data_IF_308805358400
#
_entry.id   IF_308805358400
#
_cell.length_a   1.000
_cell.length_b   1.000
_cell.length_c   1.000
_cell.angle_alpha   90.00
_cell.angle_beta   90.00
_cell.angle_gamma   90.00
#
_symmetry.space_group_name_H-M   'P 1'
#
loop_
_entity.id
_entity.type
_entity.pdbx_description
1 polymer ?
#
# COMPACT_ATOMS: atom_id res chain seq x y z
N UNK A 1 21.52 15.92 -3.04
CA UNK A 1 20.55 16.79 -3.86
C UNK A 1 19.15 16.31 -4.13
N UNK A 2 18.25 15.97 -2.84
CA UNK A 2 16.96 15.41 -2.79
C UNK A 2 16.35 16.63 -4.30
N UNK A 3 15.95 15.49 -5.01
CA UNK A 3 14.50 16.18 -6.00
C UNK A 3 13.40 16.37 -5.17
N UNK A 4 13.21 17.44 -4.89
CA UNK A 4 11.87 17.72 -3.94
C UNK A 4 10.53 17.26 -4.64
N UNK A 5 10.08 16.13 -4.31
CA UNK A 5 8.91 15.58 -5.01
C UNK A 5 8.30 16.41 -4.57
N UNK A 6 7.12 16.50 -5.72
CA UNK A 6 5.58 17.01 -5.25
C UNK A 6 4.54 16.14 -5.47
N UNK A 7 3.47 16.39 -5.42
CA UNK A 7 2.38 14.90 -5.79
C UNK A 7 2.00 15.84 -6.99
N UNK A 8 2.24 16.94 -7.61
CA UNK A 8 1.68 17.48 -8.98
C UNK A 8 0.80 17.28 -9.63
N UNK A 9 -0.01 16.61 -10.39
CA UNK A 9 -1.34 16.47 -10.81
C UNK A 9 -1.94 14.95 -10.18
N UNK A 10 -0.77 14.40 -9.38
CA UNK A 10 -1.33 12.72 -8.87
C UNK A 10 -2.47 12.83 -7.88
N UNK A 11 -3.26 12.68 -7.87
CA UNK A 11 -4.39 12.45 -6.77
C UNK A 11 -4.46 10.39 -6.50
N UNK A 12 -3.56 9.68 -7.22
CA UNK A 12 -4.22 8.34 -6.73
C UNK A 12 -4.53 7.90 -5.16
N UNK A 13 -3.48 8.83 -4.18
CA UNK A 13 -4.27 8.26 -3.14
C UNK A 13 -5.56 8.87 -2.77
N UNK A 14 -6.23 9.67 -3.11
CA UNK A 14 -7.53 10.41 -2.84
C UNK A 14 -8.57 8.89 -3.85
N UNK A 15 -8.07 8.69 -4.35
CA UNK A 15 -9.09 6.87 -4.86
C UNK A 15 -9.04 5.86 -3.97
N UNK A 16 -7.44 5.43 -4.26
CA UNK A 16 -7.29 4.15 -3.97
C UNK A 16 -7.26 4.35 -1.81
N UNK A 17 -7.30 5.10 -0.90
CA UNK A 17 -7.55 5.15 0.44
C UNK A 17 -8.92 5.39 1.15
N UNK A 18 -9.43 4.84 2.18
CA UNK A 18 -10.43 4.85 2.62
C UNK A 18 -10.07 6.34 3.32
N UNK A 19 -11.39 7.21 3.55
CA UNK A 19 -11.32 8.28 4.28
C UNK A 19 -12.58 8.25 5.15
N UNK A 20 -12.39 7.60 6.09
CA UNK A 20 -13.61 7.84 7.10
C UNK A 20 -14.50 9.27 7.13
N UNK A 21 -13.26 10.39 7.94
CA UNK A 21 -14.16 11.49 8.13
C UNK A 21 -14.87 12.53 6.72
N UNK A 22 -14.72 11.92 5.43
CA UNK A 22 -15.21 12.40 4.79
C UNK A 22 -16.54 11.13 3.92
N UNK A 23 -16.59 9.91 4.78
CA UNK A 23 -17.65 8.42 4.33
C UNK A 23 -17.39 8.47 3.00
N UNK A 24 -15.88 8.21 2.91
CA UNK A 24 -15.02 8.05 1.78
C UNK A 24 -14.51 6.09 1.60
N UNK A 25 -15.40 5.12 0.87
CA UNK A 25 -14.83 3.88 0.84
C UNK A 25 -13.22 4.68 0.16
N UNK A 26 -12.51 3.25 0.31
CA UNK A 26 -11.22 2.66 -0.61
C UNK A 26 -11.55 2.72 -1.87
N UNK A 27 -11.00 2.69 -2.97
CA UNK A 27 -11.05 2.60 -4.22
C UNK A 27 -12.02 3.81 -5.19
N UNK A 28 -12.69 4.67 -4.36
CA UNK A 28 -13.66 5.23 -5.12
C UNK A 28 -12.92 7.06 -4.94
N UNK A 29 -13.24 7.51 -6.20
CA UNK A 29 -13.05 9.37 -6.36
C UNK A 29 -13.30 10.07 -4.99
N UNK A 30 -12.88 10.61 -4.20
CA UNK A 30 -12.73 11.36 -3.25
C UNK A 30 -13.86 12.89 -3.97
N UNK A 31 -14.67 12.96 -3.36
CA UNK A 31 -15.83 14.35 -3.98
C UNK A 31 -14.91 15.56 -4.37
N UNK A 32 -13.94 15.84 -3.16
CA UNK A 32 -13.13 17.24 -3.34
C UNK A 32 -11.51 16.79 -4.26
N UNK A 33 -11.63 15.85 -5.25
CA UNK A 33 -10.66 15.55 -6.05
C UNK A 33 -10.79 16.06 -7.64
N UNK A 34 -10.10 17.03 -7.96
CA UNK A 34 -9.99 17.59 -9.75
C UNK A 34 -9.00 17.41 -10.51
N UNK A 35 -9.21 16.50 -11.33
CA UNK A 35 -8.52 15.83 -12.19
C UNK A 35 -7.48 16.80 -13.26
N UNK A 36 -6.39 16.81 -12.30
CA UNK A 36 -5.16 17.32 -13.05
C UNK A 36 -4.46 18.78 -12.09
N UNK A 37 -5.95 19.30 -11.09
CA UNK A 37 -5.73 20.02 -10.39
C UNK A 37 -5.60 20.06 -8.87
N UNK A 38 -5.61 18.54 -8.29
CA UNK A 38 -5.51 17.71 -6.90
C UNK A 38 -6.65 18.09 -6.45
N UNK A 39 -6.27 18.45 -4.63
CA UNK A 39 -7.95 18.64 -3.96
C UNK A 39 -8.16 19.95 -4.51
N UNK A 40 -9.59 20.27 -4.60
CA UNK A 40 -10.49 21.32 -4.44
C UNK A 40 -11.06 21.86 -3.38
N UNK A 41 -9.96 20.94 -2.32
CA UNK A 41 -10.70 21.94 -0.97
C UNK A 41 -9.31 21.60 0.36
N UNK A 42 -8.16 21.57 -0.71
CA UNK A 42 -6.60 21.47 0.02
C UNK A 42 -6.18 21.64 1.38
N UNK A 43 -7.04 23.01 1.87
CA UNK A 43 -6.82 23.71 3.36
C UNK A 43 -8.13 23.18 4.24
N UNK A 44 -8.82 22.52 3.91
CA UNK A 44 -10.15 22.00 4.73
C UNK A 44 -9.40 20.59 4.99
N UNK A 45 -8.80 19.71 4.56
CA UNK A 45 -8.25 18.26 4.38
C UNK A 45 -8.44 18.05 5.45
N UNK A 46 -9.43 16.80 5.95
CA UNK A 46 -9.33 16.20 7.38
C UNK A 46 -7.90 15.37 7.54
N UNK A 47 -7.40 15.56 8.95
CA UNK A 47 -6.25 14.82 9.77
C UNK A 47 -5.40 13.81 8.72
N UNK A 48 -6.07 12.56 8.59
CA UNK A 48 -5.46 11.55 7.51
C UNK A 48 -5.41 11.89 6.31
N UNK A 49 -5.79 12.88 5.88
CA UNK A 49 -5.60 13.65 4.16
C UNK A 49 -4.06 14.47 4.53
N UNK A 50 -4.51 15.40 5.59
CA UNK A 50 -3.08 16.21 5.78
C UNK A 50 -1.68 15.43 6.21
N UNK A 51 -2.31 14.34 6.99
CA UNK A 51 -0.83 13.67 7.53
C UNK A 51 -0.29 12.46 6.82
N UNK A 52 -0.95 12.31 5.72
CA UNK A 52 -0.59 10.66 4.87
C UNK A 52 0.55 11.53 3.87
N UNK A 53 1.60 11.27 3.80
CA UNK A 53 2.44 11.04 2.45
C UNK A 53 2.83 9.70 1.82
N UNK A 54 2.92 9.86 0.62
CA UNK A 54 3.34 8.27 0.17
C UNK A 54 4.71 7.98 0.08
N UNK A 55 5.25 6.52 -0.10
CA UNK A 55 6.52 6.03 0.11
C UNK A 55 7.58 6.96 -1.17
N UNK A 56 7.11 7.15 -2.19
CA UNK A 56 7.08 7.59 -3.29
C UNK A 56 7.54 9.34 -3.46
N UNK A 57 6.61 9.93 -2.49
CA UNK A 57 7.05 11.43 -1.98
C UNK A 57 8.44 11.60 -0.84
N UNK A 58 8.23 10.69 0.21
CA UNK A 58 9.35 10.89 1.24
C UNK A 58 10.61 10.33 0.78
N UNK A 59 10.84 9.01 -0.16
CA UNK A 59 11.83 8.23 -0.38
C UNK A 59 12.98 8.85 -1.79
N UNK A 60 13.70 8.70 -1.72
CA UNK A 60 14.95 9.39 -2.58
C UNK A 60 15.01 8.45 -3.59
N UNK A 61 14.67 6.78 -3.36
CA UNK A 61 15.23 5.18 -3.90
C UNK A 61 14.18 5.69 -5.29
N UNK A 62 13.47 6.00 -5.12
CA UNK A 62 12.15 5.80 -6.04
C UNK A 62 12.20 6.67 -7.09
N UNK A 63 11.96 6.22 -8.67
CA UNK A 63 12.18 7.16 -9.74
C UNK A 63 10.57 7.29 -9.86
N UNK A 64 10.74 8.32 -11.01
CA UNK A 64 9.49 9.23 -11.49
C UNK A 64 8.26 7.82 -12.01
N UNK A 65 8.47 6.90 -12.53
CA UNK A 65 7.83 5.65 -13.09
C UNK A 65 7.05 4.92 -11.88
N UNK A 66 7.49 5.49 -10.21
CA UNK A 66 6.80 4.75 -8.96
C UNK A 66 5.93 5.86 -8.67
N UNK A 67 5.56 6.95 -9.27
CA UNK A 67 4.79 8.00 -8.91
C UNK A 67 3.80 7.60 -9.18
N UNK A 68 1.99 7.80 -7.89
CA UNK A 68 1.38 6.61 -7.88
C UNK A 68 0.66 6.24 -9.05
N UNK A 69 0.20 7.51 -9.56
CA UNK A 69 -0.82 7.66 -10.80
C UNK A 69 -0.08 7.12 -12.50
N UNK A 70 0.89 7.07 -12.78
CA UNK A 70 1.93 5.71 -13.29
C UNK A 70 1.95 4.54 -12.96
N UNK A 71 2.31 4.26 -11.73
CA UNK A 71 2.81 2.55 -10.92
C UNK A 71 1.47 2.60 -10.84
N UNK A 72 -0.08 2.94 -10.50
CA UNK A 72 -1.28 2.15 -10.63
C UNK A 72 -0.93 1.71 -9.37
N UNK A 73 -0.69 1.77 -8.20
CA UNK A 73 -0.35 2.15 -6.71
C UNK A 73 0.10 2.60 -6.07
N UNK A 74 -0.32 3.06 -4.91
CA UNK A 74 0.17 4.02 -3.68
C UNK A 74 0.83 3.24 -2.91
N UNK A 75 2.47 3.02 -2.01
CA UNK A 75 2.63 2.94 -1.15
C UNK A 75 3.20 3.52 -0.37
N UNK A 76 2.75 3.31 1.07
CA UNK A 76 2.60 3.93 2.68
C UNK A 76 3.37 2.97 3.38
N UNK A 77 3.81 3.55 4.83
CA UNK A 77 4.55 2.30 5.76
C UNK A 77 3.62 2.72 6.83
N UNK A 78 2.96 1.72 7.85
CA UNK A 78 2.16 1.63 8.61
C UNK A 78 2.48 1.13 10.14
N UNK A 79 2.09 0.71 10.90
CA UNK A 79 2.46 0.19 12.33
C UNK A 79 3.92 0.34 12.81
N UNK A 80 4.59 1.40 13.30
CA UNK A 80 5.75 2.10 13.72
C UNK A 80 6.72 1.46 12.46
N UNK A 81 6.49 1.58 10.96
CA UNK A 81 7.08 1.50 9.96
C UNK A 81 7.31 0.20 9.83
N UNK A 82 6.59 -1.60 10.59
CA UNK A 82 6.98 -2.41 10.29
C UNK A 82 6.06 -3.12 9.25
N UNK A 83 5.16 -2.16 8.65
CA UNK A 83 4.16 -2.71 7.42
C UNK A 83 4.53 -1.74 6.46
N UNK A 84 4.94 -2.07 5.12
CA UNK A 84 4.84 -1.48 4.04
C UNK A 84 3.30 -2.25 3.43
N UNK A 85 2.32 -1.05 3.06
CA UNK A 85 0.88 -1.38 2.02
C UNK A 85 1.51 -0.61 0.30
N UNK A 86 0.79 -1.89 -0.37
CA UNK A 86 1.18 -1.42 -1.46
C UNK A 86 -0.40 -1.72 -1.76
N UNK A 87 -1.21 -0.71 -2.02
CA UNK A 87 -2.42 -0.22 -2.30
C UNK A 87 -3.09 -0.01 -4.18
N UNK A 88 -3.03 -1.08 -3.85
CA UNK A 88 -3.54 -1.18 -6.13
C UNK A 88 -4.72 -0.28 -6.19
N UNK A 89 -4.51 0.76 -7.44
CA UNK A 89 -6.02 1.08 -7.76
C UNK A 89 -6.76 -0.27 -8.51
N UNK A 90 -8.02 -0.50 -7.78
CA UNK A 90 -9.01 -1.71 -7.88
C UNK A 90 -9.56 -1.83 -10.12
N UNK A 91 -9.25 -0.84 -10.56
CA UNK A 91 -9.49 -0.46 -11.92
C UNK A 91 -8.27 -1.17 -12.56
N UNK A 92 -7.09 -1.37 -11.79
CA UNK A 92 -5.98 -1.91 -12.86
C UNK A 92 -5.22 -2.96 -11.58
N UNK A 93 -5.89 -3.99 -11.38
CA UNK A 93 -5.64 -4.69 -10.27
C UNK A 93 -4.16 -5.66 -10.54
N UNK A 94 -3.82 -5.53 -11.76
CA UNK A 94 -2.20 -6.53 -11.94
C UNK A 94 -0.99 -5.42 -12.73
N UNK A 95 -1.36 -3.61 -11.64
CA UNK A 95 -0.18 -3.19 -12.23
C UNK A 95 1.09 -3.19 -11.48
N UNK A 96 1.06 -3.99 -9.90
CA UNK A 96 1.85 -4.32 -9.16
C UNK A 96 2.66 -5.93 -9.90
N UNK A 97 2.16 -6.28 -10.64
CA UNK A 97 3.02 -7.11 -11.38
C UNK A 97 3.64 -6.62 -12.24
N UNK A 98 3.34 -5.56 -12.98
CA UNK A 98 4.83 -5.18 -13.74
C UNK A 98 6.07 -5.13 -13.60
N UNK A 99 6.94 -5.02 -14.48
CA UNK A 99 8.39 -4.97 -14.14
C UNK A 99 8.61 -2.91 -14.38
N UNK A 100 9.15 -2.72 -13.58
CA UNK A 100 9.86 -3.06 -12.45
C UNK A 100 9.78 -3.12 -11.08
N UNK A 101 7.74 -3.07 -10.39
CA UNK A 101 7.74 -3.04 -9.76
C UNK A 101 7.53 -4.38 -9.19
N UNK A 102 7.63 -5.49 -9.68
CA UNK A 102 7.37 -6.42 -9.10
C UNK A 102 8.94 -7.30 -8.83
N UNK A 103 9.50 -7.10 -9.56
CA UNK A 103 10.71 -8.07 -8.55
C UNK A 103 11.14 -6.99 -7.63
N UNK A 104 11.07 -5.68 -7.68
CA UNK A 104 11.07 -4.46 -6.64
C UNK A 104 10.44 -4.84 -5.13
N UNK A 105 9.04 -5.28 -5.05
CA UNK A 105 8.18 -5.73 -4.09
C UNK A 105 8.88 -6.77 -3.55
N UNK A 106 9.42 -7.96 -4.56
CA UNK A 106 9.78 -8.84 -4.20
C UNK A 106 11.35 -8.81 -3.23
N UNK A 107 11.92 -8.12 -3.51
CA UNK A 107 13.19 -7.88 -3.46
C UNK A 107 12.91 -7.17 -1.90
N UNK A 108 12.08 -6.35 -1.44
CA UNK A 108 11.27 -5.52 -0.21
C UNK A 108 11.05 -6.40 0.44
N UNK A 109 9.97 -7.45 0.32
CA UNK A 109 9.73 -9.08 0.81
C UNK A 109 10.62 -9.72 2.24
N UNK A 110 12.02 -9.26 1.43
CA UNK A 110 12.82 -9.99 2.17
C UNK A 110 13.10 -9.61 3.30
N UNK A 111 12.48 -8.37 3.94
CA UNK A 111 12.50 -7.94 5.27
C UNK A 111 11.86 -8.58 6.25
N UNK A 112 10.89 -9.55 5.76
CA UNK A 112 9.92 -10.26 6.72
C UNK A 112 10.58 -11.56 7.58
N UNK A 113 11.96 -11.72 7.08
CA UNK A 113 12.99 -12.25 7.88
C UNK A 113 13.07 -11.45 8.84
N UNK A 114 12.91 -9.67 9.02
CA UNK A 114 13.59 -9.16 10.16
C UNK A 114 11.72 -8.72 10.86
N UNK A 115 11.02 -9.50 10.90
CA UNK A 115 9.41 -9.50 11.15
C UNK A 115 8.83 -8.13 10.77
N UNK A 116 9.34 -7.44 9.23
CA UNK A 116 8.24 -6.29 8.78
C UNK A 116 7.42 -7.40 7.92
N UNK A 117 6.36 -6.45 7.51
CA UNK A 117 5.05 -7.12 6.48
C UNK A 117 5.10 -6.48 5.12
N UNK A 118 4.90 -7.14 4.18
CA UNK A 118 4.75 -6.30 2.55
C UNK A 118 2.85 -7.31 2.76
N UNK A 119 2.62 -6.37 2.56
CA UNK A 119 0.48 -6.35 1.67
C UNK A 119 0.92 -5.43 0.76
N UNK A 120 -0.16 -6.36 0.02
CA UNK A 120 0.00 -5.95 -1.09
C UNK A 120 -2.36 -5.74 -1.23
N UNK A 121 -2.79 -4.49 -1.60
CA UNK A 121 -4.14 -4.18 -1.42
C UNK A 121 -4.48 -3.86 -2.50
N UNK A 122 -5.76 -4.77 -2.89
CA UNK A 122 -6.63 -4.35 -4.23
C UNK A 122 -8.17 -4.14 -3.76
N UNK A 123 -8.74 -3.22 -3.33
CA UNK A 123 -9.93 -3.06 -2.55
C UNK A 123 -9.71 -3.86 -1.23
N UNK A 124 -10.57 -4.68 -0.75
CA UNK A 124 -10.38 -5.44 -0.20
C UNK A 124 -9.67 -6.91 0.10
N UNK A 125 -9.47 -7.22 -0.95
CA UNK A 125 -8.03 -8.41 -1.31
C UNK A 125 -7.13 -8.05 -0.84
N UNK A 126 -6.07 -8.81 0.52
CA UNK A 126 -5.07 -8.92 0.89
C UNK A 126 -4.22 -9.86 0.38
N UNK A 127 -3.09 -9.49 -0.04
CA UNK A 127 -2.05 -10.59 -0.39
C UNK A 127 -0.45 -10.61 0.26
N UNK A 128 -0.24 -11.42 0.98
CA UNK A 128 1.10 -10.98 1.73
C UNK A 128 2.19 -11.12 0.97
N UNK A 129 3.19 -10.66 0.65
CA UNK A 129 4.07 -11.21 -0.16
C UNK A 129 5.54 -11.29 0.48
N UNK A 130 6.16 -12.30 -0.02
CA UNK A 130 7.39 -13.14 0.42
C UNK A 130 8.37 -13.10 -0.69
N UNK A 131 9.71 -13.51 -0.46
CA UNK A 131 10.61 -13.18 -1.35
C UNK A 131 10.50 -14.49 -2.64
N UNK A 132 9.95 -15.71 -2.15
CA UNK A 132 9.80 -16.78 -2.83
C UNK A 132 8.31 -17.03 -3.08
N UNK A 133 7.40 -16.80 -2.48
CA UNK A 133 5.77 -16.78 -2.95
C UNK A 133 5.18 -15.25 -2.75
N UNK A 134 3.70 -15.57 -2.43
CA UNK A 134 2.65 -14.66 -2.33
C UNK A 134 1.85 -15.30 -1.75
N UNK A 135 1.12 -14.99 -0.27
CA UNK A 135 -0.05 -15.88 0.08
C UNK A 135 -1.23 -14.95 0.08
N UNK A 136 -2.27 -15.60 -0.94
CA UNK A 136 -3.81 -14.44 -1.46
C UNK A 136 -4.48 -14.52 0.56
N UNK A 137 -4.97 -14.18 0.97
CA UNK A 137 -5.59 -14.18 2.45
C UNK A 137 -7.29 -13.73 1.74
N UNK A 138 -7.42 -13.55 0.42
CA UNK A 138 -8.66 -13.05 -0.12
C UNK A 138 -9.06 -11.94 0.43
N UNK A 139 -10.41 -11.82 0.39
CA UNK A 139 -10.89 -10.36 0.59
C UNK A 139 -11.35 -10.23 2.55
N UNK A 140 -11.02 -9.36 2.83
CA UNK A 140 -11.00 -9.22 4.64
C UNK A 140 -11.57 -7.65 4.47
N UNK A 141 -12.48 -7.92 5.56
CA UNK A 141 -13.05 -6.84 5.92
C UNK A 141 -11.74 -5.75 6.55
N UNK A 142 -11.87 -4.47 6.87
CA UNK A 142 -10.93 -3.77 6.96
C UNK A 142 -10.50 -3.56 8.22
N UNK A 143 -10.92 -3.92 9.11
CA UNK A 143 -10.39 -3.60 10.50
C UNK A 143 -9.83 -5.56 11.42
N UNK A 144 -10.27 -5.84 10.15
CA UNK A 144 -8.92 -7.54 10.40
C UNK A 144 -7.69 -7.08 10.92
N UNK A 145 -6.97 -8.08 11.89
CA UNK A 145 -5.75 -8.29 11.58
C UNK A 145 -4.75 -9.61 11.29
N UNK A 146 -4.31 -9.15 10.22
CA UNK A 146 -3.05 -9.86 9.66
C UNK A 146 -2.60 -10.64 10.66
N UNK A 147 -1.39 -11.38 10.79
CA UNK A 147 -0.22 -11.78 10.93
C UNK A 147 0.61 -12.40 10.27
N UNK A 148 1.72 -12.45 9.58
CA UNK A 148 3.05 -12.66 8.92
C UNK A 148 4.39 -13.35 9.16
N UNK A 149 4.49 -13.98 9.11
CA UNK A 149 6.34 -14.21 9.11
C UNK A 149 6.66 -15.49 8.52
N UNK A 150 7.93 -16.49 9.32
CA UNK A 150 7.92 -17.33 8.58
C UNK A 150 8.09 -18.34 10.03
N UNK A 151 8.12 -19.79 9.48
CA UNK A 151 7.83 -20.88 10.80
C UNK A 151 8.83 -21.65 10.37
N UNK A 152 9.57 -22.46 11.29
CA UNK A 152 10.81 -23.32 10.92
C UNK A 152 10.00 -24.86 10.94
N UNK A 153 10.23 -25.48 9.90
CA UNK A 153 9.64 -26.76 9.19
C UNK A 153 10.85 -27.58 8.88
N UNK A 154 11.13 -28.51 9.14
CA UNK A 154 12.03 -29.48 8.76
C UNK A 154 13.59 -29.02 8.48
N UNK A 155 14.17 -27.81 9.37
CA UNK A 155 14.89 -26.77 9.18
C UNK A 155 15.00 -26.37 8.04
N UNK A 156 13.70 -26.25 7.44
CA UNK A 156 13.71 -24.76 6.22
C UNK A 156 12.88 -23.76 7.17
N UNK A 157 12.76 -22.38 6.29
CA UNK A 157 11.27 -21.73 6.61
C UNK A 157 10.53 -21.56 5.56
N UNK A 158 9.79 -21.63 6.21
CA UNK A 158 8.97 -21.72 5.50
C UNK A 158 7.43 -20.56 5.95
N UNK A 159 7.28 -19.44 5.13
CA UNK A 159 6.46 -18.09 4.82
C UNK A 159 4.67 -18.59 5.85
N UNK A 160 3.96 -17.55 6.37
CA UNK A 160 3.08 -17.99 6.43
C UNK A 160 2.28 -16.44 6.37
N UNK A 161 1.08 -16.39 6.30
CA UNK A 161 0.26 -15.50 6.66
C UNK A 161 -0.83 -15.69 6.67
N UNK A 162 -1.88 -15.41 8.02
CA UNK A 162 -3.33 -15.60 8.21
C UNK A 162 -3.77 -14.29 9.29
N UNK A 163 -5.04 -14.91 9.25
CA UNK A 163 -6.13 -13.29 9.62
C UNK A 163 -5.99 -14.21 11.27
N UNK A 164 -5.65 -13.41 12.28
CA UNK A 164 -6.35 -13.33 13.71
C UNK A 164 -8.09 -13.38 13.93
N UNK A 165 -7.90 -14.52 14.42
CA UNK A 165 -9.46 -14.41 14.62
C UNK A 165 -9.87 -13.60 16.08
N UNK A 166 -10.76 -12.94 15.96
CA UNK A 166 -11.46 -12.18 16.70
C UNK A 166 -10.93 -12.72 18.66
N UNK A 167 -10.60 -11.88 19.13
CA UNK A 167 -10.29 -12.26 20.60
C UNK A 167 -11.93 -11.98 21.04
N UNK A 168 -12.65 -13.27 21.14
CA UNK A 168 -13.91 -12.94 22.39
C UNK A 168 -14.31 -12.12 23.80
#
# INVERSE_FOLDING_TARGET
MTADKSCGSCGLCCKVLAIEALDKADGVWCQHFRKGGGCGQYDLRPAACRGFHCLWLTSTRLGDEWRPDKAGFVMYSDRDGKRLNVVVDPGKPAAWRREPYYSYIKAMSRRALDGYELVVCVGDRRTVVFPTEEIDLGVLPPDRKLVSGYVEQDGALTPFAMVLADAD
#
